data_IF_648162334457
#
_entry.id   IF_648162334457
#
_cell.length_a   1.000
_cell.length_b   1.000
_cell.length_c   1.000
_cell.angle_alpha   90.00
_cell.angle_beta   90.00
_cell.angle_gamma   90.00
#
_symmetry.space_group_name_H-M   'P 1'
#
loop_
_entity.id
_entity.type
_entity.pdbx_description
1 polymer ?
#
# COMPACT_ATOMS: atom_id res chain seq x y z
N UNK A 1 -0.74 -1.82 -23.05
CA UNK A 1 -0.39 -0.40 -22.20
C UNK A 1 -2.10 0.46 -22.75
N UNK A 2 -2.42 1.10 -21.32
CA UNK A 2 -3.13 1.65 -20.58
C UNK A 2 -3.74 2.72 -21.83
N UNK A 3 -5.00 1.71 -22.56
CA UNK A 3 -5.99 2.21 -23.71
C UNK A 3 -7.10 3.01 -22.99
N UNK A 4 -8.23 3.22 -24.30
CA UNK A 4 -9.50 3.84 -23.77
C UNK A 4 -10.34 3.11 -22.76
N UNK A 5 -9.93 1.75 -22.56
CA UNK A 5 -10.69 0.65 -22.07
C UNK A 5 -10.86 0.89 -20.64
N UNK A 6 -9.98 1.37 -20.04
CA UNK A 6 -9.50 1.50 -18.88
C UNK A 6 -10.37 3.12 -18.22
N UNK A 7 -10.21 4.01 -19.10
CA UNK A 7 -11.36 5.19 -18.88
C UNK A 7 -12.86 4.74 -19.15
N UNK A 8 -12.84 3.70 -20.09
CA UNK A 8 -13.99 3.42 -19.82
C UNK A 8 -14.67 2.30 -18.86
N UNK A 9 -14.07 1.65 -18.54
CA UNK A 9 -14.58 1.07 -17.47
C UNK A 9 -14.48 1.70 -16.14
N UNK A 10 -13.59 2.76 -15.94
CA UNK A 10 -14.12 3.83 -14.39
C UNK A 10 -15.29 4.45 -14.66
N UNK A 11 -15.94 5.07 -16.17
CA UNK A 11 -17.08 5.88 -16.36
C UNK A 11 -17.96 4.80 -15.65
N UNK A 12 -18.24 3.49 -16.69
CA UNK A 12 -19.15 2.68 -16.28
C UNK A 12 -19.13 1.92 -14.49
N UNK A 13 -18.05 1.70 -13.75
CA UNK A 13 -18.37 1.49 -12.56
C UNK A 13 -18.41 2.60 -12.28
N UNK A 14 -18.77 3.64 -12.49
CA UNK A 14 -19.51 5.19 -11.32
C UNK A 14 -20.78 4.97 -11.85
N UNK A 15 -21.01 4.79 -13.11
CA UNK A 15 -22.66 4.67 -13.64
C UNK A 15 -23.54 3.74 -12.81
N UNK A 16 -22.61 2.33 -12.80
CA UNK A 16 -23.14 1.22 -12.09
C UNK A 16 -23.18 1.19 -10.43
N UNK A 17 -22.47 2.15 -10.16
CA UNK A 17 -22.46 2.13 -8.31
C UNK A 17 -22.17 1.04 -7.95
N UNK A 18 -21.27 0.23 -8.33
CA UNK A 18 -21.07 -0.90 -8.11
C UNK A 18 -19.32 -1.53 -8.37
N UNK A 19 -18.36 -1.61 -6.61
CA UNK A 19 -17.31 -1.58 -6.90
C UNK A 19 -16.44 -3.32 -7.57
N UNK A 20 -17.47 -4.15 -7.70
CA UNK A 20 -17.20 -5.38 -8.66
C UNK A 20 -17.03 -4.70 -9.87
N UNK A 21 -17.50 -3.82 -10.50
CA UNK A 21 -17.06 -3.65 -12.40
C UNK A 21 -15.77 -2.92 -12.70
N UNK A 22 -14.98 -2.75 -11.17
CA UNK A 22 -13.99 -2.42 -11.51
C UNK A 22 -12.94 -3.16 -11.72
N UNK A 23 -11.93 -3.22 -12.56
CA UNK A 23 -10.95 -4.15 -13.37
C UNK A 23 -10.03 -4.23 -12.37
N UNK A 24 -9.25 -3.02 -11.68
CA UNK A 24 -8.33 -2.37 -10.67
C UNK A 24 -8.81 -1.61 -9.71
N UNK A 25 -9.33 -2.23 -8.26
CA UNK A 25 -9.47 -2.24 -6.73
C UNK A 25 -8.51 -1.54 -6.33
N UNK A 26 -8.96 -0.36 -5.53
CA UNK A 26 -7.77 0.41 -4.67
C UNK A 26 -7.04 -0.58 -3.58
N UNK A 27 -7.69 -1.76 -3.33
CA UNK A 27 -6.56 -2.58 -2.34
C UNK A 27 -6.17 -3.51 -3.69
N UNK A 28 -5.86 -3.92 -4.62
CA UNK A 28 -4.93 -3.94 -5.57
C UNK A 28 -3.68 -3.07 -5.89
N UNK A 29 -4.01 -2.17 -6.06
CA UNK A 29 -3.41 -0.65 -5.95
C UNK A 29 -2.41 -0.53 -4.44
N UNK A 30 -3.22 -0.60 -3.48
CA UNK A 30 -2.18 -0.57 -1.97
C UNK A 30 -1.51 -1.90 -2.02
N UNK A 31 -1.92 -2.82 -2.68
CA UNK A 31 -0.80 -4.11 -2.25
C UNK A 31 0.73 -4.01 -3.12
N UNK A 32 0.12 -3.29 -4.48
CA UNK A 32 1.00 -3.50 -5.47
C UNK A 32 2.15 -2.42 -5.23
N UNK A 33 1.87 -1.37 -4.33
CA UNK A 33 2.77 -0.38 -4.12
C UNK A 33 3.11 -0.98 -2.40
N UNK A 34 2.69 -1.72 -1.57
CA UNK A 34 3.56 -2.02 -0.23
C UNK A 34 4.63 -2.71 -1.11
N UNK A 35 5.02 -3.75 -2.06
CA UNK A 35 6.23 -4.45 -2.44
C UNK A 35 7.46 -3.59 -2.67
N UNK A 36 7.00 -2.56 -3.61
CA UNK A 36 8.45 -1.20 -3.53
C UNK A 36 8.85 -0.68 -1.98
N UNK A 37 8.12 -1.05 -1.13
CA UNK A 37 8.63 -0.26 -0.25
C UNK A 37 8.84 -1.29 1.00
N UNK A 38 8.20 -2.37 0.78
CA UNK A 38 9.15 -3.76 1.78
C UNK A 38 10.61 -3.77 0.84
N UNK A 39 10.86 -4.02 -0.27
CA UNK A 39 12.24 -3.79 -0.83
C UNK A 39 12.92 -2.55 -0.44
N UNK A 40 12.78 -1.39 -0.26
CA UNK A 40 13.07 -0.33 -0.04
C UNK A 40 13.28 -0.34 1.57
N UNK A 41 13.15 -1.55 2.76
CA UNK A 41 12.98 -1.36 3.48
C UNK A 41 14.29 -2.53 3.75
N UNK A 42 13.83 -3.16 3.21
CA UNK A 42 14.91 -4.86 3.09
C UNK A 42 16.52 -3.89 2.45
N UNK A 43 16.28 -3.53 1.63
CA UNK A 43 18.08 -2.55 1.14
C UNK A 43 18.48 -1.62 2.23
N UNK A 44 17.64 -1.00 3.14
CA UNK A 44 17.73 0.34 3.56
C UNK A 44 18.36 -0.66 4.94
N UNK A 45 18.28 -1.58 5.49
CA UNK A 45 18.48 -2.35 7.05
C UNK A 45 19.63 -3.51 6.50
N UNK A 46 20.05 -3.69 5.03
CA UNK A 46 20.74 -4.67 4.73
C UNK A 46 20.98 -5.74 4.68
N UNK A 47 19.67 -6.55 4.83
CA UNK A 47 19.14 -8.13 4.97
C UNK A 47 17.99 -8.10 4.40
N UNK A 48 18.04 -9.52 4.51
CA UNK A 48 16.22 -10.18 4.30
C UNK A 48 15.70 -10.17 5.10
N UNK A 49 14.40 -9.45 5.30
CA UNK A 49 13.13 -9.35 5.70
C UNK A 49 11.76 -9.68 6.15
N UNK A 50 11.33 -10.73 6.38
CA UNK A 50 10.34 -11.39 6.02
C UNK A 50 8.99 -10.57 6.89
N UNK A 51 7.45 -10.67 5.79
CA UNK A 51 6.87 -9.30 5.91
C UNK A 51 5.66 -10.37 6.41
N UNK A 52 4.52 -9.72 7.41
CA UNK A 52 3.15 -10.47 7.92
C UNK A 52 2.24 -9.60 7.45
N UNK A 53 2.27 -9.95 6.14
CA UNK A 53 0.94 -8.87 5.42
C UNK A 53 -0.79 -9.28 6.53
N UNK A 54 -0.63 -10.02 6.87
CA UNK A 54 -2.14 -9.62 8.08
C UNK A 54 -1.86 -9.15 9.25
N UNK A 55 -0.70 -8.90 9.32
CA UNK A 55 -0.46 -7.76 10.74
C UNK A 55 0.21 -6.41 10.50
N UNK A 56 0.74 -6.98 9.44
CA UNK A 56 1.04 -4.88 8.43
C UNK A 56 2.10 -4.71 9.47
N UNK A 57 3.23 -6.26 9.77
CA UNK A 57 4.50 -5.98 10.48
C UNK A 57 5.46 -6.94 10.01
N UNK A 58 6.84 -6.83 10.19
CA UNK A 58 7.64 -7.36 10.37
C UNK A 58 7.65 -8.50 11.61
N UNK A 59 8.67 -9.93 11.20
CA UNK A 59 8.52 -11.33 11.78
C UNK A 59 9.86 -10.64 12.59
N UNK A 60 9.62 -10.86 14.37
CA UNK A 60 10.56 -10.39 14.69
C UNK A 60 11.50 -9.52 14.74
N UNK A 61 11.23 -7.82 13.99
CA UNK A 61 11.98 -7.19 13.18
C UNK A 61 11.65 -5.53 13.52
N UNK A 62 12.12 -5.21 15.11
CA UNK A 62 11.27 -3.58 15.25
C UNK A 62 12.26 -2.66 14.66
N UNK A 63 13.18 -3.04 13.96
CA UNK A 63 14.02 -2.12 13.53
C UNK A 63 13.45 -1.90 12.13
N UNK A 64 12.91 -3.07 11.27
CA UNK A 64 12.57 -2.96 10.15
C UNK A 64 11.23 -2.11 10.47
N UNK A 65 10.19 -2.53 11.22
CA UNK A 65 9.17 -2.10 11.92
C UNK A 65 9.15 -0.64 12.26
N UNK A 66 10.08 -0.04 12.56
CA UNK A 66 10.17 1.48 12.58
C UNK A 66 10.21 2.50 10.97
N UNK A 67 10.93 1.61 9.92
CA UNK A 67 10.87 2.23 8.69
C UNK A 67 9.22 2.11 8.05
N UNK A 68 8.15 1.42 8.59
CA UNK A 68 7.19 1.41 8.03
C UNK A 68 6.03 2.69 8.26
N UNK A 69 6.64 3.40 8.81
CA UNK A 69 5.73 4.60 8.89
C UNK A 69 7.07 5.79 8.89
N UNK A 70 6.72 7.20 8.83
CA UNK A 70 7.51 8.14 9.19
C UNK A 70 7.21 8.66 10.67
N UNK A 71 8.56 9.12 10.82
CA UNK A 71 8.76 10.28 12.26
C UNK A 71 7.85 11.40 11.77
N UNK A 72 6.75 11.84 11.94
CA UNK A 72 6.36 12.70 11.45
C UNK A 72 6.99 14.15 12.30
N UNK A 73 6.42 15.57 12.08
CA UNK A 73 6.86 16.77 12.10
C UNK A 73 5.88 17.36 12.67
N UNK A 74 5.85 17.62 14.28
CA UNK A 74 5.02 18.79 15.00
C UNK A 74 4.88 20.17 14.32
N UNK A 75 3.42 20.74 14.16
CA UNK A 75 2.25 19.80 14.69
C UNK A 75 2.08 18.70 13.58
N UNK A 76 2.17 18.99 12.07
CA UNK A 76 1.76 18.21 11.01
C UNK A 76 1.82 16.34 11.30
N UNK A 77 1.27 15.99 12.47
CA UNK A 77 0.84 14.45 12.93
C UNK A 77 -0.30 13.75 12.33
N UNK A 78 -0.23 12.56 11.36
CA UNK A 78 -0.87 11.84 11.56
C UNK A 78 -1.82 11.21 12.75
N UNK A 79 -2.81 11.64 12.90
CA UNK A 79 -3.50 10.97 14.05
C UNK A 79 -3.64 9.37 13.72
N UNK A 80 -3.16 8.81 14.86
CA UNK A 80 -3.48 6.86 14.58
C UNK A 80 -5.22 6.96 14.62
N UNK A 81 -5.91 6.55 14.04
CA UNK A 81 -7.82 6.60 13.82
C UNK A 81 -7.31 5.03 14.60
N UNK A 82 -8.03 4.72 15.88
CA UNK A 82 -8.50 3.98 16.34
C UNK A 82 -9.79 2.84 15.67
#
# INVERSE_FOLDING_TARGET
PGGAEHYANFIDAIRSGRDSDLTSPVAEGVLSTALPHLANIAYRVGREVKYLGSHGKFVNDPEADMLLSRKYREPFVVKEVV
#
